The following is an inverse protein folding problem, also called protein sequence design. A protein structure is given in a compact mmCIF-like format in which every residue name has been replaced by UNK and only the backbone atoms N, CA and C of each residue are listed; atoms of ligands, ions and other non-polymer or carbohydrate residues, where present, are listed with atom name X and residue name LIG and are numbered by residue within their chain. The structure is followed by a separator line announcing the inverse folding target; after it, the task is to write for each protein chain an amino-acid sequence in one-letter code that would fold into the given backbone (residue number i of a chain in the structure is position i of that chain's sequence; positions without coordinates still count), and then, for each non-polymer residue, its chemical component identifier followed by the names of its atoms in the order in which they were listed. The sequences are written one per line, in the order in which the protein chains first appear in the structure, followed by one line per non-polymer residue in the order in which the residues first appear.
data_IF_155236536699
#
_entry.id   IF_155236536699
#
_cell.length_a   1.000
_cell.length_b   1.000
_cell.length_c   1.000
_cell.angle_alpha   90.00
_cell.angle_beta   90.00
_cell.angle_gamma   90.00
#
_symmetry.space_group_name_H-M   'P 1'
#
loop_
_entity.id
_entity.type
_entity.pdbx_description
1 polymer ?
#
# COMPACT_ATOMS: atom_id res chain seq x y z
N UNK A 1 15.04 4.14 15.01
CA UNK A 1 15.36 5.90 15.95
C UNK A 1 16.46 6.78 15.60
N UNK A 2 16.10 7.70 14.98
CA UNK A 2 17.42 8.93 14.81
C UNK A 2 16.96 10.15 15.17
N UNK A 3 17.87 11.06 15.30
CA UNK A 3 17.68 12.38 15.35
C UNK A 3 17.91 13.49 13.89
N UNK A 4 16.87 14.03 13.93
CA UNK A 4 17.74 14.93 12.52
C UNK A 4 18.02 16.78 12.92
N UNK A 5 18.92 17.12 12.81
CA UNK A 5 19.35 18.51 13.29
C UNK A 5 18.86 19.57 11.88
N UNK A 6 18.01 20.16 12.11
CA UNK A 6 17.69 21.11 11.35
C UNK A 6 18.57 22.31 10.96
N UNK A 7 18.50 22.89 10.10
CA UNK A 7 19.42 24.20 10.06
C UNK A 7 19.62 25.13 10.66
N UNK A 8 18.22 25.71 11.54
CA UNK A 8 18.39 26.23 13.00
C UNK A 8 18.92 25.90 13.58
N UNK A 9 19.25 24.84 14.01
CA UNK A 9 20.06 24.24 15.13
C UNK A 9 19.34 23.78 16.19
N UNK A 10 18.08 22.85 15.80
CA UNK A 10 17.62 22.18 16.41
C UNK A 10 17.06 20.70 16.18
N UNK A 11 17.23 19.95 17.40
CA UNK A 11 17.07 18.66 17.21
C UNK A 11 16.01 18.17 17.60
N UNK A 12 15.59 17.36 16.15
CA UNK A 12 14.51 16.54 16.46
C UNK A 12 14.13 14.95 16.04
N UNK A 13 13.70 14.02 17.15
CA UNK A 13 13.84 13.21 17.15
C UNK A 13 12.64 12.46 16.18
N UNK A 14 13.50 11.45 15.06
CA UNK A 14 12.87 11.35 14.34
C UNK A 14 12.40 9.43 14.09
N UNK A 15 11.88 9.06 13.45
CA UNK A 15 12.00 8.09 13.02
C UNK A 15 11.81 7.69 11.97
N UNK A 16 12.64 6.64 11.26
CA UNK A 16 12.73 6.55 9.63
C UNK A 16 11.79 5.55 9.01
N UNK A 17 10.50 5.49 8.25
CA UNK A 17 9.91 5.13 7.98
C UNK A 17 9.91 4.64 6.29
N UNK A 18 10.51 3.05 6.32
CA UNK A 18 10.56 2.84 4.95
C UNK A 18 9.25 1.94 4.47
N UNK A 19 8.78 2.97 3.40
CA UNK A 19 7.01 2.52 2.89
C UNK A 19 7.75 3.20 1.35
N UNK A 20 8.08 1.63 0.98
CA UNK A 20 8.46 1.42 -0.77
C UNK A 20 7.00 1.35 -1.17
N UNK A 21 7.21 0.91 -2.50
CA UNK A 21 5.95 0.85 -3.47
C UNK A 21 4.49 0.02 -3.05
N UNK A 22 3.99 0.85 -2.81
CA UNK A 22 2.19 -0.29 -2.54
C UNK A 22 1.33 -0.07 -4.04
N UNK A 23 1.29 -1.17 -5.17
CA UNK A 23 0.50 -1.65 -5.87
C UNK A 23 -1.23 -2.24 -5.33
N UNK A 24 -1.92 -0.93 -6.22
CA UNK A 24 -3.23 -1.38 -5.79
C UNK A 24 -3.77 -2.99 -6.42
N UNK A 25 -3.78 -3.73 -5.69
CA UNK A 25 -4.39 -5.18 -6.05
C UNK A 25 -5.73 -5.66 -7.06
N UNK A 26 -6.47 -4.67 -5.71
CA UNK A 26 -8.44 -4.93 -6.00
C UNK A 26 -8.75 -3.50 -5.57
N UNK A 27 -10.02 -3.15 -6.28
CA UNK A 27 -10.82 -2.10 -6.01
C UNK A 27 -12.27 -3.20 -5.54
N UNK A 28 -13.09 -2.12 -4.28
CA UNK A 28 -14.18 -2.76 -4.00
C UNK A 28 -15.17 -1.38 -4.16
N UNK A 29 -16.21 -1.66 -4.55
CA UNK A 29 -17.28 -1.06 -4.94
C UNK A 29 -18.53 -1.37 -4.04
N UNK A 30 -18.88 -0.28 -3.58
CA UNK A 30 -20.69 -0.34 -3.32
C UNK A 30 -21.57 -1.21 -3.54
N UNK A 31 -21.64 -1.17 -4.92
CA UNK A 31 -22.76 -2.33 -5.64
C UNK A 31 -22.19 -3.26 -5.89
N UNK A 32 -21.13 -3.72 -5.92
CA UNK A 32 -20.57 -5.19 -5.97
C UNK A 32 -20.16 -5.90 -4.51
N UNK A 33 -19.76 -5.40 -4.05
CA UNK A 33 -19.31 -5.92 -2.54
C UNK A 33 -19.37 -4.82 -1.31
N UNK A 34 -20.58 -4.53 -1.02
CA UNK A 34 -21.69 -3.98 -0.10
C UNK A 34 -20.57 -2.41 0.64
N UNK A 35 -19.66 -2.77 -0.31
CA UNK A 35 -19.11 -1.43 0.73
C UNK A 35 -17.46 -0.92 -0.25
N UNK A 36 -16.80 0.32 0.03
CA UNK A 36 -15.53 0.79 -0.59
C UNK A 36 -14.50 0.71 -0.36
N UNK A 37 -13.11 0.05 -0.80
CA UNK A 37 -12.04 -0.36 -0.07
C UNK A 37 -11.16 -0.15 -1.26
N UNK A 38 -10.14 -0.12 -0.94
CA UNK A 38 -8.69 -0.50 -1.88
C UNK A 38 -8.13 -1.47 -1.50
N UNK A 39 -7.49 -2.40 -1.75
CA UNK A 39 -6.61 -3.16 -1.60
C UNK A 39 -5.14 -3.22 -2.16
N UNK A 40 -4.16 -3.09 -1.35
CA UNK A 40 -2.90 -2.73 -2.06
C UNK A 40 -1.96 -3.88 -1.92
N UNK A 41 -0.87 -4.17 -2.21
CA UNK A 41 -0.03 -5.07 -2.02
C UNK A 41 1.52 -4.43 -1.68
N UNK A 42 1.92 -5.11 -0.69
CA UNK A 42 3.34 -4.42 -0.21
C UNK A 42 4.56 -5.54 -0.14
N UNK A 43 6.04 -5.23 -0.86
CA UNK A 43 6.79 -6.48 -0.35
C UNK A 43 6.80 -7.53 -1.91
N UNK A 44 8.08 -8.04 -1.68
CA UNK A 44 7.92 -8.89 -2.92
C UNK A 44 7.97 -10.24 -2.20
N UNK A 45 6.70 -11.89 -2.92
CA UNK A 45 7.62 -12.75 -2.28
C UNK A 45 7.22 -14.06 -3.26
N UNK A 46 8.27 -14.85 -3.22
CA UNK A 46 8.39 -15.74 -4.06
C UNK A 46 7.10 -16.46 -4.38
N UNK A 47 6.97 -17.07 -5.72
CA UNK A 47 5.41 -17.89 -6.32
C UNK A 47 5.45 -18.97 -5.54
N UNK A 48 5.90 -19.84 -4.53
CA UNK A 48 5.80 -21.01 -4.16
C UNK A 48 5.33 -20.79 -2.51
N UNK A 49 5.65 -19.43 -2.41
CA UNK A 49 4.99 -19.08 -0.82
C UNK A 49 4.03 -18.76 -0.95
N UNK A 50 2.87 -18.57 -2.34
CA UNK A 50 1.89 -17.55 -2.28
C UNK A 50 0.43 -18.86 -2.25
N UNK A 51 -0.20 -19.02 -2.00
CA UNK A 51 -1.61 -20.48 -1.88
C UNK A 51 -2.13 -19.46 -3.50
N UNK A 52 -2.63 -20.99 -4.22
CA UNK A 52 -3.33 -20.81 -5.16
C UNK A 52 -4.24 -20.02 -5.35
N UNK A 53 -5.24 -19.86 -4.63
CA UNK A 53 -6.29 -18.93 -4.23
C UNK A 53 -5.53 -17.32 -4.29
N UNK A 54 -4.90 -17.08 -3.61
CA UNK A 54 -3.96 -15.83 -3.65
C UNK A 54 -3.26 -15.80 -4.81
N UNK A 55 -2.68 -16.90 -5.92
CA UNK A 55 -1.98 -16.23 -6.95
C UNK A 55 -2.93 -15.66 -7.75
N UNK A 56 -4.09 -16.39 -8.15
CA UNK A 56 -4.68 -15.93 -9.15
C UNK A 56 -5.15 -13.95 -9.27
N UNK A 57 -5.63 -13.84 -7.90
CA UNK A 57 -6.05 -12.07 -7.73
C UNK A 57 -4.99 -11.47 -7.64
N UNK A 58 -3.59 -11.91 -7.32
CA UNK A 58 -2.26 -11.03 -7.36
C UNK A 58 -1.40 -10.94 -9.05
N UNK A 59 -2.75 -11.53 -9.68
CA UNK A 59 -2.13 -11.30 -11.31
C UNK A 59 -0.71 -11.68 -11.50
N UNK A 60 0.52 -12.04 -11.12
CA UNK A 60 1.84 -12.35 -10.69
C UNK A 60 2.77 -11.45 -10.08
N UNK A 61 1.85 -10.71 -9.39
CA UNK A 61 3.15 -9.65 -8.57
C UNK A 61 2.96 -10.46 -6.72
N UNK A 62 2.74 -11.26 -6.90
CA UNK A 62 2.93 -12.33 -5.60
C UNK A 62 3.38 -10.63 -4.38
N UNK A 63 2.81 -10.60 -3.96
CA UNK A 63 2.90 -9.83 -2.28
C UNK A 63 2.80 -10.25 -1.11
N UNK A 64 4.02 -9.96 -0.45
CA UNK A 64 4.64 -10.25 0.62
C UNK A 64 3.08 -9.97 1.84
N UNK A 65 2.49 -8.81 1.21
CA UNK A 65 1.26 -8.24 2.54
C UNK A 65 0.30 -7.75 1.74
N UNK A 66 -0.99 -7.76 1.66
CA UNK A 66 -1.85 -7.40 1.25
C UNK A 66 -2.66 -6.61 2.60
N UNK A 67 -3.50 -5.14 2.24
CA UNK A 67 -3.76 -4.96 3.32
C UNK A 67 -4.89 -3.98 2.45
N UNK A 68 -5.79 -4.00 3.23
CA UNK A 68 -7.44 -2.67 2.81
C UNK A 68 -7.45 -1.93 3.45
N UNK A 69 -7.98 -0.64 2.67
CA UNK A 69 -8.07 0.80 3.27
C UNK A 69 -9.28 0.92 2.76
N UNK A 70 -10.41 1.23 4.05
CA UNK A 70 -11.70 1.05 4.09
C UNK A 70 -11.79 2.92 3.39
N UNK A 71 -12.60 3.12 2.33
CA UNK A 71 -12.72 4.44 1.91
C UNK A 71 -14.17 5.01 2.66
N UNK A 72 -13.96 6.44 2.89
CA UNK A 72 -15.58 6.87 3.49
C UNK A 72 -16.87 6.27 2.44
N UNK A 73 -18.04 6.71 3.53
CA UNK A 73 -19.17 6.21 2.28
C UNK A 73 -19.62 6.50 1.41
N UNK A 74 -18.93 7.81 1.20
CA UNK A 74 -19.02 9.30 -0.53
C UNK A 74 -18.13 9.55 -1.17
N UNK A 75 -16.68 8.72 -0.67
CA UNK A 75 -15.34 8.71 -1.14
C UNK A 75 -15.18 7.66 -2.57
N UNK A 76 -15.32 8.16 -3.84
CA UNK A 76 -14.83 6.73 -4.38
C UNK A 76 -12.88 7.10 -5.05
N UNK A 77 -12.30 6.16 -5.17
CA UNK A 77 -10.95 5.98 -5.29
C UNK A 77 -10.58 6.19 -6.85
N UNK A 78 -10.16 7.20 -7.37
CA UNK A 78 -9.57 7.49 -8.75
C UNK A 78 -8.77 6.29 -9.14
N UNK A 79 -7.86 5.57 -7.49
CA UNK A 79 -6.75 4.52 -7.91
C UNK A 79 -7.60 3.34 -8.80
N UNK A 80 -6.78 3.02 -10.01
CA UNK A 80 -7.00 1.36 -10.77
C UNK A 80 -5.95 0.66 -10.39
N UNK A 81 -6.85 -0.76 -10.52
CA UNK A 81 -6.12 -2.06 -10.38
C UNK A 81 -4.38 -1.79 -11.07
N UNK A 82 -3.47 -2.36 -10.51
CA UNK A 82 -1.92 -1.99 -11.06
C UNK A 82 -1.52 -0.56 -10.72
N UNK A 83 -1.97 0.22 -10.28
CA UNK A 83 -1.63 1.74 -9.91
C UNK A 83 -0.33 1.54 -8.76
N UNK A 84 0.71 2.15 -9.04
CA UNK A 84 1.77 1.87 -7.60
C UNK A 84 1.78 3.03 -7.43
N UNK A 85 1.50 3.34 -6.23
CA UNK A 85 2.17 4.65 -5.03
C UNK A 85 2.94 4.24 -4.38
N UNK A 86 3.89 5.49 -4.50
CA UNK A 86 5.04 5.70 -4.09
C UNK A 86 5.29 6.33 -2.99
N UNK A 87 5.56 6.53 -2.07
CA UNK A 87 5.68 7.49 -0.45
C UNK A 87 7.30 8.06 -0.68
N UNK A 88 8.09 8.02 -2.06
CA UNK A 88 9.19 8.31 -1.60
C UNK A 88 9.04 9.95 -1.75
N UNK A 89 8.63 10.60 -0.41
CA UNK A 89 9.57 11.57 -0.05
C UNK A 89 10.27 11.64 0.76
N UNK A 90 12.12 11.66 0.66
CA UNK A 90 13.01 11.96 1.42
C UNK A 90 12.92 13.44 1.82
N UNK A 91 12.77 13.74 3.29
CA UNK A 91 13.27 15.16 3.46
C UNK A 91 14.55 15.44 3.94
#
# INVERSE_FOLDING_TARGET
MTEYFSPEGAVIPVTILSAGPVTVTKIFEKEKDGYNSVQVGFGTQKKERVSRSSAGAMKGAFYKTLKEFRLKPNDKSDAKEGDVIDVFRVL
#
